data_IF_045973047300
#
_entry.id   IF_045973047300
#
_cell.length_a   1.000
_cell.length_b   1.000
_cell.length_c   1.000
_cell.angle_alpha   90.00
_cell.angle_beta   90.00
_cell.angle_gamma   90.00
#
_symmetry.space_group_name_H-M   'P 1'
#
loop_
_entity.id
_entity.type
_entity.pdbx_description
1 polymer ?
#
# COMPACT_ATOMS: atom_id res chain seq x y z
N UNK A 1 -0.27 5.31 -5.04
CA UNK A 1 1.24 4.16 -5.47
C UNK A 1 -0.05 2.96 -5.84
N UNK A 2 -0.36 3.15 -7.33
CA UNK A 2 -1.01 2.05 -8.67
C UNK A 2 -0.14 0.85 -8.51
N UNK A 3 -1.04 -0.60 -8.60
CA UNK A 3 0.30 -1.73 -9.42
C UNK A 3 0.02 -1.31 -10.78
N UNK A 4 1.16 -1.23 -11.59
CA UNK A 4 0.94 -0.97 -13.09
C UNK A 4 1.33 -2.90 -13.62
N UNK A 5 0.35 -2.65 -14.52
CA UNK A 5 0.62 -4.37 -14.82
C UNK A 5 0.65 -3.60 -16.76
N UNK A 6 1.98 -4.26 -17.28
CA UNK A 6 2.53 -3.96 -18.77
C UNK A 6 2.78 -5.34 -19.54
N UNK A 7 1.50 -4.82 -20.30
CA UNK A 7 1.15 -6.50 -20.96
C UNK A 7 1.75 -6.90 -22.16
N UNK A 8 2.18 -5.55 -22.79
CA UNK A 8 3.09 -5.20 -23.89
C UNK A 8 3.50 -3.45 -23.90
N UNK A 9 4.08 -3.25 -25.16
CA UNK A 9 4.69 -1.46 -25.35
C UNK A 9 3.27 -0.80 -25.31
N UNK A 10 1.95 -1.14 -25.85
CA UNK A 10 0.89 -0.64 -26.26
C UNK A 10 -0.39 -0.62 -25.24
N UNK A 11 -0.35 -1.31 -24.06
CA UNK A 11 -1.27 -2.25 -23.33
C UNK A 11 -0.80 -2.18 -21.66
N UNK A 12 -1.34 -0.89 -21.22
CA UNK A 12 -1.04 -1.24 -19.46
C UNK A 12 -2.46 -1.30 -18.94
N UNK A 13 -2.02 -1.46 -17.88
CA UNK A 13 -3.25 -1.46 -16.49
C UNK A 13 -2.60 -0.87 -15.19
N UNK A 14 -3.71 0.08 -14.80
CA UNK A 14 -3.15 0.68 -13.57
C UNK A 14 -4.52 0.33 -12.49
N UNK A 15 -3.51 -0.15 -11.29
CA UNK A 15 -4.93 -1.02 -10.44
C UNK A 15 -4.22 0.50 -9.31
N UNK A 16 -5.75 0.67 -8.86
CA UNK A 16 -5.38 1.51 -7.71
C UNK A 16 -7.04 1.69 -6.87
N UNK A 17 -6.34 1.40 -5.80
CA UNK A 17 -7.59 1.03 -4.75
C UNK A 17 -8.39 2.64 -4.15
N UNK A 18 -7.65 3.69 -4.18
CA UNK A 18 -7.85 4.53 -2.60
C UNK A 18 -8.06 6.44 -3.31
N UNK A 19 -7.91 6.10 -4.94
CA UNK A 19 -8.32 7.82 -5.30
C UNK A 19 -8.71 6.68 -6.61
N UNK A 20 -10.07 7.67 -7.31
CA UNK A 20 -10.05 8.08 -8.83
C UNK A 20 -8.82 8.77 -9.77
N UNK A 21 -8.09 7.97 -10.86
CA UNK A 21 -7.09 8.91 -11.65
C UNK A 21 -7.69 8.95 -12.73
N UNK A 22 -8.63 8.25 -13.38
CA UNK A 22 -8.95 8.28 -14.55
C UNK A 22 -9.34 9.66 -15.82
N UNK A 23 -10.07 10.74 -14.58
CA UNK A 23 -10.15 11.85 -14.95
C UNK A 23 -8.42 12.81 -15.00
N UNK A 24 -7.75 12.22 -14.09
CA UNK A 24 -6.36 13.10 -14.58
C UNK A 24 -5.68 12.64 -15.38
N UNK A 25 -5.68 11.52 -15.60
CA UNK A 25 -4.90 10.39 -16.44
C UNK A 25 -5.70 11.37 -18.00
N UNK A 26 -6.64 11.18 -17.97
CA UNK A 26 -7.28 11.84 -19.66
C UNK A 26 -7.02 13.44 -19.95
N UNK A 27 -7.36 14.35 -18.78
CA UNK A 27 -6.67 15.27 -18.94
C UNK A 27 -5.12 15.77 -19.10
N UNK A 28 -4.27 14.83 -18.43
CA UNK A 28 -2.68 14.88 -19.02
C UNK A 28 -2.59 14.59 -20.59
N UNK A 29 -3.55 13.53 -20.66
CA UNK A 29 -3.53 13.18 -22.20
C UNK A 29 -3.03 13.58 -23.11
N UNK A 30 -5.05 14.72 -22.97
CA UNK A 30 -5.37 15.66 -23.75
C UNK A 30 -3.98 16.71 -23.72
N UNK A 31 -4.23 17.25 -22.62
CA UNK A 31 -3.03 18.52 -22.19
C UNK A 31 -1.80 18.24 -23.05
N UNK A 32 -0.94 17.02 -22.95
CA UNK A 32 0.17 16.94 -23.43
C UNK A 32 -0.11 16.08 -25.20
N UNK A 33 -1.32 16.16 -25.85
CA UNK A 33 -1.51 15.34 -26.90
C UNK A 33 -0.83 14.32 -27.72
N UNK A 34 -1.01 13.02 -26.19
CA UNK A 34 -0.91 12.08 -26.35
C UNK A 34 -2.03 10.95 -27.42
N UNK A 35 -1.78 10.15 -28.33
CA UNK A 35 -2.38 9.18 -28.74
C UNK A 35 -2.69 7.77 -28.03
N UNK A 36 -3.32 7.93 -26.94
CA UNK A 36 -3.27 6.56 -26.17
C UNK A 36 -5.31 7.23 -25.75
N UNK A 37 -5.84 5.95 -25.60
CA UNK A 37 -7.11 5.45 -25.16
C UNK A 37 -7.13 5.04 -24.23
N UNK A 38 -7.90 5.95 -22.82
CA UNK A 38 -7.89 5.71 -21.34
C UNK A 38 -9.37 5.52 -21.34
N UNK A 39 -9.58 4.01 -20.87
CA UNK A 39 -10.93 3.44 -20.19
C UNK A 39 -10.55 3.05 -18.80
N UNK A 40 -12.11 2.80 -18.13
CA UNK A 40 -12.08 2.46 -16.88
C UNK A 40 -12.62 0.78 -17.45
N UNK A 41 -12.21 -0.39 -17.22
CA UNK A 41 -12.99 -1.35 -17.44
C UNK A 41 -13.97 -1.95 -16.74
N UNK A 42 -14.82 -2.51 -16.68
CA UNK A 42 -15.48 -3.32 -15.86
C UNK A 42 -15.23 -4.48 -15.60
N UNK A 43 -14.54 -4.29 -14.30
CA UNK A 43 -13.69 -5.48 -13.67
C UNK A 43 -13.34 -5.74 -12.10
N UNK A 44 -13.97 -6.64 -11.91
CA UNK A 44 -13.66 -6.93 -9.66
C UNK A 44 -12.16 -7.62 -9.43
N UNK A 45 -12.11 -7.20 -8.48
CA UNK A 45 -10.58 -7.65 -7.94
C UNK A 45 -11.24 -8.82 -6.40
N UNK A 46 -10.61 -9.51 -6.75
CA UNK A 46 -10.58 -11.03 -5.48
C UNK A 46 -8.92 -11.07 -5.06
N UNK A 47 -9.05 -10.51 -3.95
CA UNK A 47 -7.83 -10.87 -3.30
C UNK A 47 -7.93 -12.12 -2.45
N UNK A 48 -7.01 -12.91 -2.59
CA UNK A 48 -6.86 -14.58 -2.17
C UNK A 48 -5.23 -14.34 -1.10
N UNK A 49 -5.22 -13.76 -0.04
CA UNK A 49 -4.02 -13.38 0.97
C UNK A 49 -3.67 -14.42 1.79
N UNK A 50 -2.58 -14.71 2.54
CA UNK A 50 -1.98 -15.27 3.46
C UNK A 50 -1.39 -16.39 2.95
N UNK A 51 -0.67 -16.44 4.47
CA UNK A 51 0.62 -17.23 4.39
C UNK A 51 0.07 -19.01 3.37
N UNK A 52 -1.66 -19.41 3.12
CA UNK A 52 -2.00 -20.62 2.57
C UNK A 52 -2.66 -20.29 1.27
N UNK A 53 -2.38 -19.29 1.10
CA UNK A 53 -2.67 -18.92 -0.16
C UNK A 53 -1.80 -19.37 -1.69
N UNK A 54 -1.29 -19.39 -1.29
CA UNK A 54 -0.04 -20.29 -2.32
C UNK A 54 -0.99 -22.05 -2.99
N UNK A 55 -0.91 -22.47 -1.45
CA UNK A 55 -1.28 -23.78 -1.52
C UNK A 55 -2.65 -24.15 -2.55
N UNK A 56 -3.78 -23.14 -1.71
CA UNK A 56 -5.18 -22.96 -2.28
C UNK A 56 -5.00 -22.72 -3.65
N UNK A 57 -4.11 -21.60 -4.08
CA UNK A 57 -4.38 -20.98 -5.72
C UNK A 57 -3.54 -22.34 -6.48
N UNK A 58 -2.70 -23.01 -5.93
CA UNK A 58 -1.96 -24.43 -6.86
C UNK A 58 -3.18 -25.08 -6.65
N UNK A 59 -4.11 -25.37 -6.07
CA UNK A 59 -5.14 -26.82 -6.02
C UNK A 59 -6.02 -26.26 -6.76
N UNK A 60 -6.40 -24.90 -7.01
CA UNK A 60 -7.30 -24.29 -7.96
C UNK A 60 -7.36 -23.92 -9.39
N UNK A 61 -5.94 -23.86 -9.68
CA UNK A 61 -5.47 -23.60 -11.08
C UNK A 61 -4.00 -24.14 -11.37
N UNK A 62 -3.72 -25.08 -10.97
CA UNK A 62 -2.39 -26.10 -10.82
C UNK A 62 -1.41 -25.37 -10.74
N UNK A 63 -0.25 -26.30 -10.82
CA UNK A 63 1.09 -25.72 -10.44
C UNK A 63 1.65 -24.82 -10.95
N UNK A 64 1.37 -24.19 -12.49
CA UNK A 64 1.54 -22.90 -13.29
C UNK A 64 1.43 -22.14 -12.20
N UNK A 65 0.68 -21.84 -12.10
CA UNK A 65 0.50 -20.32 -10.72
C UNK A 65 1.50 -20.21 -9.39
N UNK A 66 2.52 -21.39 -9.31
CA UNK A 66 3.05 -20.97 -8.50
C UNK A 66 4.46 -20.44 -8.86
N UNK A 67 4.46 -20.81 -10.10
CA UNK A 67 5.60 -20.31 -10.98
C UNK A 67 5.55 -18.62 -11.07
N UNK A 68 4.45 -18.23 -10.83
CA UNK A 68 4.59 -16.34 -11.02
C UNK A 68 5.48 -15.79 -9.98
N UNK A 69 6.42 -14.94 -10.57
CA UNK A 69 7.02 -14.22 -9.56
C UNK A 69 6.59 -12.49 -8.59
N UNK A 70 6.51 -12.59 -7.92
CA UNK A 70 6.14 -11.16 -6.86
C UNK A 70 6.19 -10.58 -8.14
N UNK A 71 5.09 -9.39 -7.85
CA UNK A 71 4.31 -8.63 -8.83
C UNK A 71 4.58 -9.57 -10.71
N UNK A 72 4.24 -10.12 -10.86
CA UNK A 72 4.15 -11.37 -12.20
C UNK A 72 2.90 -11.29 -12.54
N UNK A 73 2.13 -11.66 -12.98
CA UNK A 73 1.31 -11.92 -13.10
C UNK A 73 0.88 -12.83 -14.94
N UNK A 74 -0.04 -13.41 -15.02
CA UNK A 74 -0.42 -14.25 -16.43
C UNK A 74 -2.08 -14.79 -15.93
N UNK A 75 -2.69 -15.09 -17.35
CA UNK A 75 -3.85 -15.84 -17.29
C UNK A 75 -4.06 -17.62 -16.86
N UNK A 76 -5.08 -17.44 -16.21
CA UNK A 76 -5.70 -18.84 -15.80
C UNK A 76 -6.90 -19.12 -15.88
N UNK A 77 -6.95 -20.19 -16.80
CA UNK A 77 -8.58 -20.86 -16.67
C UNK A 77 -9.13 -21.69 -15.44
N UNK A 78 -10.62 -21.12 -15.89
CA UNK A 78 -11.13 -21.58 -14.62
C UNK A 78 -12.87 -21.39 -14.96
N UNK A 79 -13.69 -22.69 -15.04
CA UNK A 79 -15.03 -22.37 -15.34
C UNK A 79 -15.38 -22.33 -16.92
N UNK A 80 -14.25 -22.55 -17.61
CA UNK A 80 -14.01 -22.20 -19.35
C UNK A 80 -13.25 -20.82 -19.48
N UNK A 81 -13.21 -19.71 -18.48
CA UNK A 81 -13.16 -18.46 -18.54
C UNK A 81 -11.59 -18.36 -18.11
N UNK A 82 -10.99 -17.39 -19.32
CA UNK A 82 -9.41 -16.69 -18.69
C UNK A 82 -9.88 -15.24 -17.41
N UNK A 83 -9.31 -16.02 -16.40
CA UNK A 83 -8.72 -14.73 -15.07
C UNK A 83 -7.44 -14.23 -15.30
N UNK A 84 -7.13 -13.11 -15.43
CA UNK A 84 -5.69 -12.50 -15.18
C UNK A 84 -5.50 -12.80 -13.82
N UNK A 85 -4.58 -13.18 -13.51
CA UNK A 85 -4.11 -13.08 -11.44
C UNK A 85 -2.97 -12.57 -12.09
N UNK A 86 -2.44 -11.48 -10.74
CA UNK A 86 -1.45 -11.21 -10.28
C UNK A 86 -0.82 -11.41 -8.79
N UNK A 87 0.65 -11.97 -8.90
CA UNK A 87 0.94 -12.64 -7.64
C UNK A 87 1.55 -10.98 -6.83
N UNK A 88 0.00 -10.38 -6.76
CA UNK A 88 0.22 -8.94 -5.67
C UNK A 88 -0.87 -9.07 -4.69
N UNK A 89 -0.89 -8.39 -3.94
CA UNK A 89 -1.87 -7.94 -2.34
C UNK A 89 -1.27 -6.42 -1.45
N UNK A 90 -2.37 -6.04 -0.53
CA UNK A 90 -1.92 -5.44 0.22
C UNK A 90 -1.99 -6.04 2.16
N UNK A 91 -1.30 -6.89 1.91
CA UNK A 91 -1.53 -7.99 3.07
C UNK A 91 0.30 -7.84 3.61
N UNK A 92 1.18 -8.09 3.16
CA UNK A 92 2.54 -8.90 3.28
C UNK A 92 2.35 -9.82 3.58
N UNK A 93 1.32 -10.82 3.99
CA UNK A 93 1.41 -12.38 3.82
C UNK A 93 1.63 -13.19 2.53
N UNK A 94 1.69 -12.55 1.15
CA UNK A 94 1.86 -13.18 0.14
C UNK A 94 0.66 -13.65 -0.25
N UNK A 95 0.68 -13.69 -1.59
CA UNK A 95 -1.20 -13.74 -1.96
C UNK A 95 -1.30 -13.52 -3.73
N UNK A 96 -2.69 -13.39 -3.85
CA UNK A 96 -2.78 -13.03 -5.54
C UNK A 96 -3.87 -12.14 -5.41
N UNK A 97 -3.97 -11.51 -6.54
CA UNK A 97 -5.18 -10.82 -6.72
C UNK A 97 -5.72 -10.40 -8.02
N UNK A 98 -6.93 -11.83 -8.07
CA UNK A 98 -7.77 -11.85 -9.53
C UNK A 98 -8.12 -10.93 -10.38
N UNK A 99 -8.36 -10.31 -11.45
CA UNK A 99 -9.23 -9.87 -11.99
C UNK A 99 -10.08 -10.29 -12.62
N UNK A 100 -11.44 -10.50 -12.04
CA UNK A 100 -12.76 -10.95 -12.67
C UNK A 100 -13.48 -9.44 -13.86
N UNK A 101 -13.31 -10.11 -14.73
CA UNK A 101 -14.03 -9.84 -15.85
C UNK A 101 -15.76 -9.96 -16.01
N UNK A 102 -15.96 -10.94 -15.60
CA UNK A 102 -17.38 -11.75 -16.13
C UNK A 102 -17.91 -12.49 -14.42
N UNK A 103 -18.53 -11.14 -14.24
CA UNK A 103 -19.54 -11.80 -12.65
C UNK A 103 -19.94 -12.88 -12.25
N UNK A 104 -20.97 -13.89 -13.58
CA UNK A 104 -21.27 -14.98 -13.15
C UNK A 104 -19.83 -16.02 -12.87
N UNK A 105 -18.57 -16.22 -13.82
CA UNK A 105 -17.81 -17.12 -13.47
C UNK A 105 -16.63 -16.56 -11.96
N UNK A 106 -16.49 -15.10 -11.63
CA UNK A 106 -16.21 -14.47 -10.72
C UNK A 106 -17.01 -15.06 -9.69
N UNK A 107 -18.40 -15.41 -9.24
CA UNK A 107 -19.11 -15.68 -8.30
C UNK A 107 -18.84 -17.41 -8.17
N UNK A 108 -19.35 -18.19 -9.10
CA UNK A 108 -18.36 -19.76 -9.38
C UNK A 108 -16.99 -19.63 -8.65
N UNK A 109 -16.12 -18.74 -9.11
CA UNK A 109 -14.75 -18.81 -8.64
C UNK A 109 -14.50 -18.92 -7.37
N UNK A 110 -15.16 -17.56 -6.50
CA UNK A 110 -15.49 -17.68 -5.30
C UNK A 110 -15.62 -18.76 -4.37
N UNK A 111 -17.00 -19.46 -4.60
CA UNK A 111 -17.52 -20.56 -4.10
C UNK A 111 -16.86 -21.78 -3.83
N UNK A 112 -16.03 -21.71 -4.90
CA UNK A 112 -14.90 -22.81 -5.19
C UNK A 112 -14.19 -22.82 -4.38
N UNK A 113 -12.78 -21.28 -4.29
CA UNK A 113 -12.26 -21.03 -3.49
C UNK A 113 -12.84 -21.46 -1.98
N UNK A 114 -13.77 -21.08 -1.90
CA UNK A 114 -14.13 -21.11 -0.39
C UNK A 114 -14.15 -22.72 -0.18
N UNK A 115 -14.99 -23.48 -1.03
CA UNK A 115 -15.43 -25.06 -0.84
C UNK A 115 -13.92 -25.73 -0.79
N UNK A 116 -12.89 -25.84 -1.68
CA UNK A 116 -11.82 -26.02 -1.83
C UNK A 116 -10.54 -25.78 -0.81
N UNK A 117 -11.12 -24.33 -0.27
CA UNK A 117 -10.85 -23.60 1.11
C UNK A 117 -10.62 -23.97 2.41
N UNK A 118 -11.91 -24.47 2.42
CA UNK A 118 -12.13 -25.41 3.81
C UNK A 118 -10.86 -26.41 4.33
N UNK A 119 -10.09 -26.83 3.88
CA UNK A 119 -8.73 -27.70 4.46
C UNK A 119 -8.17 -26.54 4.69
N UNK A 120 -7.76 -25.56 4.14
CA UNK A 120 -6.71 -24.32 4.46
C UNK A 120 -7.14 -23.60 5.54
N UNK A 121 -8.42 -23.59 6.11
CA UNK A 121 -9.30 -22.98 6.81
C UNK A 121 -9.29 -21.19 6.29
N UNK A 122 -9.80 -21.35 4.86
CA UNK A 122 -10.19 -19.82 4.14
C UNK A 122 -11.71 -19.31 4.85
N UNK A 123 -11.35 -17.98 5.41
CA UNK A 123 -12.37 -17.04 5.83
C UNK A 123 -12.58 -15.77 4.98
N UNK A 124 -13.57 -15.25 5.26
CA UNK A 124 -13.72 -13.77 4.41
C UNK A 124 -13.08 -12.67 4.98
N UNK A 125 -12.07 -12.26 4.04
CA UNK A 125 -10.91 -11.44 4.75
C UNK A 125 -11.07 -9.97 4.41
N UNK A 126 -10.17 -8.68 4.88
CA UNK A 126 -10.27 -7.49 4.45
C UNK A 126 -8.81 -6.74 4.79
N UNK A 127 -8.66 -5.71 4.67
CA UNK A 127 -7.37 -4.87 5.04
C UNK A 127 -7.38 -5.00 6.90
N UNK A 128 -6.44 -4.93 7.38
CA UNK A 128 -5.60 -5.26 8.63
C UNK A 128 -5.32 -4.07 9.06
N UNK A 129 -5.85 -3.33 10.00
CA UNK A 129 -5.33 -2.05 10.35
C UNK A 129 -3.65 -2.40 11.03
N UNK A 130 -4.06 -2.97 12.19
CA UNK A 130 -2.67 -3.94 13.01
C UNK A 130 -1.70 -4.70 11.62
N UNK A 131 -1.80 -5.45 10.86
CA UNK A 131 -0.46 -6.04 9.80
C UNK A 131 -0.52 -4.71 8.88
N UNK A 132 -1.05 -4.22 8.86
CA UNK A 132 -0.70 -2.68 7.61
C UNK A 132 0.41 -2.10 8.38
N UNK A 133 -0.12 -1.07 9.55
CA UNK A 133 0.90 -0.64 10.20
C UNK A 133 2.28 -1.15 10.74
N UNK A 134 2.00 -2.37 11.25
CA UNK A 134 3.37 -3.34 11.30
C UNK A 134 3.60 -3.34 10.29
N UNK A 135 3.33 -3.85 9.23
CA UNK A 135 4.52 -4.10 7.83
C UNK A 135 4.42 -2.90 7.17
N UNK A 136 3.95 -1.65 7.77
CA UNK A 136 4.90 -0.56 6.94
C UNK A 136 3.86 -0.46 5.36
N UNK A 137 2.59 -0.92 5.34
CA UNK A 137 2.15 -0.35 4.11
C UNK A 137 1.18 0.48 4.53
N UNK A 138 1.50 1.74 3.44
CA UNK A 138 1.24 3.05 3.56
C UNK A 138 -0.50 2.86 3.16
N UNK A 139 -1.06 4.22 3.27
CA UNK A 139 -2.57 4.02 2.59
C UNK A 139 -2.84 5.77 2.87
N UNK A 140 -3.28 5.94 1.34
CA UNK A 140 -2.99 7.47 0.44
C UNK A 140 -4.63 7.90 0.97
N UNK A 141 -4.13 9.08 1.65
CA UNK A 141 -5.57 9.89 2.29
C UNK A 141 -5.35 9.80 3.69
N UNK A 142 -4.17 8.41 4.40
CA UNK A 142 -4.52 8.48 5.88
C UNK A 142 -3.04 8.53 6.32
N UNK A 143 -1.83 8.37 5.26
CA UNK A 143 -0.51 7.89 6.04
C UNK A 143 0.23 9.39 5.11
N UNK A 144 -0.29 9.91 4.01
CA UNK A 144 0.19 10.77 2.77
C UNK A 144 -0.81 11.08 2.29
N UNK A 145 -0.46 12.06 1.27
CA UNK A 145 -1.49 13.17 1.02
C UNK A 145 -0.79 13.64 -0.72
N UNK A 146 -1.18 14.79 -1.25
CA UNK A 146 -0.82 14.94 -2.32
C UNK A 146 0.19 15.86 -1.83
N UNK A 147 0.86 16.33 -0.50
CA UNK A 147 1.74 18.00 -0.04
C UNK A 147 2.55 16.71 -0.11
N UNK A 148 2.71 15.70 0.14
CA UNK A 148 3.49 15.01 0.41
C UNK A 148 4.61 14.38 -1.48
N UNK A 149 5.83 14.02 -0.88
CA UNK A 149 6.56 13.52 -1.66
C UNK A 149 7.34 12.01 -1.64
N UNK A 150 7.24 11.21 -2.69
CA UNK A 150 7.70 10.17 -2.65
C UNK A 150 9.10 10.09 -2.21
N UNK A 151 9.81 10.79 -2.02
CA UNK A 151 11.30 10.77 -0.78
C UNK A 151 10.63 10.68 0.22
N UNK A 152 10.11 11.51 0.99
CA UNK A 152 8.95 11.69 2.09
C UNK A 152 8.37 10.43 2.93
N UNK A 153 8.11 9.75 1.81
CA UNK A 153 7.30 8.49 1.86
C UNK A 153 8.27 7.55 1.75
N UNK A 154 9.42 7.28 1.83
CA UNK A 154 10.16 6.48 1.42
C UNK A 154 10.13 5.25 0.33
N UNK A 155 9.82 6.31 -0.88
CA UNK A 155 9.42 5.35 -2.25
C UNK A 155 10.59 5.88 -3.30
N UNK A 156 11.23 6.06 -2.72
CA UNK A 156 13.15 6.32 -3.58
C UNK A 156 13.11 5.75 -4.49
N UNK A 157 12.75 3.91 -4.37
CA UNK A 157 13.17 2.65 -5.28
C UNK A 157 12.53 2.72 -6.41
N UNK A 158 11.42 3.55 -6.59
CA UNK A 158 10.34 3.89 -7.69
C UNK A 158 10.24 5.16 -8.24
N UNK A 159 11.19 6.06 -7.62
CA UNK A 159 11.88 6.77 -8.45
C UNK A 159 13.55 7.02 -9.47
N UNK A 160 13.37 6.76 -10.72
CA UNK A 160 14.59 7.12 -11.19
C UNK A 160 14.40 8.43 -12.16
N UNK A 161 14.60 9.45 -11.29
CA UNK A 161 15.07 10.47 -12.10
C UNK A 161 16.46 10.70 -13.16
N UNK A 162 17.20 9.87 -12.96
CA UNK A 162 18.46 9.33 -14.00
C UNK A 162 18.11 8.80 -15.24
N UNK A 163 16.96 8.39 -15.28
CA UNK A 163 16.20 8.02 -16.74
C UNK A 163 16.41 9.19 -17.91
N UNK A 164 16.35 8.56 -19.09
CA UNK A 164 16.14 9.42 -20.03
C UNK A 164 14.44 9.37 -20.19
N UNK A 165 13.94 8.58 -19.42
CA UNK A 165 12.17 9.25 -19.79
C UNK A 165 11.91 10.30 -19.06
N UNK A 166 11.14 11.23 -19.80
CA UNK A 166 10.65 12.40 -18.86
C UNK A 166 9.26 12.07 -18.44
N UNK A 167 9.01 12.54 -17.44
CA UNK A 167 7.44 12.14 -16.63
C UNK A 167 7.39 13.06 -15.59
N UNK A 168 5.71 12.97 -15.10
CA UNK A 168 5.20 14.73 -14.64
C UNK A 168 5.81 14.77 -13.54
N UNK A 169 6.57 15.88 -12.82
CA UNK A 169 7.36 16.00 -11.64
C UNK A 169 9.09 15.49 -11.58
N UNK A 170 9.24 15.30 -12.83
CA UNK A 170 10.77 14.82 -12.78
C UNK A 170 11.84 15.97 -11.82
N UNK A 171 11.42 17.02 -12.75
CA UNK A 171 12.41 18.81 -11.93
C UNK A 171 12.12 18.73 -11.21
N UNK A 172 11.12 18.64 -10.40
CA UNK A 172 10.51 18.76 -9.09
C UNK A 172 11.07 17.88 -8.22
N UNK A 173 11.04 16.58 -8.64
CA UNK A 173 11.66 15.81 -7.68
C UNK A 173 13.44 15.24 -7.84
N UNK A 174 14.25 15.89 -8.55
CA UNK A 174 15.15 16.35 -8.80
C UNK A 174 16.04 17.44 -8.14
N UNK A 175 15.27 18.69 -7.84
CA UNK A 175 15.42 19.33 -6.55
C UNK A 175 14.98 18.99 -5.49
N UNK A 176 14.10 18.30 -5.47
CA UNK A 176 14.00 17.99 -3.37
C UNK A 176 14.96 16.99 -3.12
N UNK A 177 15.61 16.03 -4.72
CA UNK A 177 16.71 15.33 -3.76
C UNK A 177 18.25 15.86 -3.86
N UNK A 178 18.20 16.89 -4.41
CA UNK A 178 19.36 17.94 -4.48
C UNK A 178 19.37 18.74 -2.73
N UNK A 179 18.09 19.53 -2.40
CA UNK A 179 18.53 20.11 -0.99
C UNK A 179 18.01 18.84 -0.22
N UNK A 180 17.25 17.99 -0.50
CA UNK A 180 17.26 16.89 0.88
C UNK A 180 15.60 16.74 1.33
N UNK A 181 15.07 15.90 1.66
CA UNK A 181 13.55 15.92 2.74
C UNK A 181 13.64 17.30 3.61
N UNK A 182 12.73 17.46 3.76
CA UNK A 182 12.30 18.23 5.37
C UNK A 182 11.57 17.54 6.12
N UNK A 183 10.67 16.34 5.78
CA UNK A 183 9.76 15.40 6.63
C UNK A 183 10.17 14.23 6.09
N UNK A 184 9.83 12.84 7.18
CA UNK A 184 10.04 12.16 6.57
C UNK A 184 8.96 10.79 7.39
N UNK A 185 8.27 9.89 6.27
CA UNK A 185 7.80 8.57 7.18
C UNK A 185 8.58 8.43 8.27
N UNK A 186 8.42 8.27 8.69
CA UNK A 186 8.90 6.88 9.94
C UNK A 186 7.79 6.00 10.97
N UNK A 187 7.94 4.93 11.55
CA UNK A 187 7.50 4.13 12.46
C UNK A 187 7.57 5.01 14.00
N UNK A 188 6.68 5.18 14.82
CA UNK A 188 6.88 5.44 16.05
C UNK A 188 6.01 4.42 17.06
N UNK A 189 6.58 4.03 18.04
CA UNK A 189 6.55 3.36 18.82
C UNK A 189 5.99 4.08 20.56
N UNK A 190 4.53 4.14 20.98
CA UNK A 190 3.87 5.06 22.03
C UNK A 190 4.11 4.21 22.61
N UNK A 191 3.86 4.47 24.29
CA UNK A 191 4.07 3.84 25.59
C UNK A 191 2.48 4.06 25.98
N UNK A 192 0.84 3.43 25.35
CA UNK A 192 0.08 3.31 25.28
C UNK A 192 -0.50 2.25 25.02
N UNK A 193 -1.43 1.64 25.71
CA UNK A 193 -2.40 0.59 24.92
C UNK A 193 -3.59 0.72 24.51
N UNK A 194 -3.73 1.92 24.05
CA UNK A 194 -4.98 2.34 23.10
C UNK A 194 -4.50 3.63 22.51
N UNK A 195 -5.59 3.86 21.19
CA UNK A 195 -5.25 4.72 20.33
C UNK A 195 -6.66 5.09 19.72
N UNK A 196 -7.05 5.96 19.24
CA UNK A 196 -7.67 6.13 18.40
C UNK A 196 -7.32 7.19 17.57
N UNK A 197 -6.91 7.29 16.05
CA UNK A 197 -6.52 8.69 15.24
C UNK A 197 -7.94 8.46 14.05
N UNK A 198 -8.20 9.85 14.86
CA UNK A 198 -9.14 10.77 13.83
C UNK A 198 -8.77 11.82 12.67
N UNK A 199 -7.80 11.63 12.58
CA UNK A 199 -6.87 12.76 11.92
C UNK A 199 -5.53 13.08 12.29
N UNK A 200 -4.58 13.94 11.74
CA UNK A 200 -3.24 13.99 12.51
C UNK A 200 -2.93 14.71 13.65
N UNK A 201 -2.35 13.70 14.47
CA UNK A 201 -2.03 13.95 16.24
C UNK A 201 -0.18 14.67 16.55
N UNK A 202 -0.61 15.94 17.03
CA UNK A 202 1.03 16.58 17.49
C UNK A 202 2.06 15.73 18.04
N UNK A 203 3.20 15.40 17.59
CA UNK A 203 4.03 14.46 18.38
C UNK A 203 5.30 15.33 19.00
N UNK A 204 5.37 16.23 20.03
CA UNK A 204 6.40 17.15 20.08
C UNK A 204 7.40 16.63 21.47
N UNK A 205 8.36 17.74 21.03
CA UNK A 205 9.39 17.35 22.50
C UNK A 205 9.53 17.98 23.74
N UNK A 206 10.52 18.01 24.29
CA UNK A 206 10.10 18.31 25.75
C UNK A 206 10.27 19.48 25.77
N UNK A 207 10.19 20.40 25.18
CA UNK A 207 10.10 22.08 24.99
C UNK A 207 8.14 22.21 24.47
N UNK A 208 7.70 21.44 24.30
CA UNK A 208 6.21 21.11 23.38
C UNK A 208 6.65 21.97 22.05
N UNK A 209 7.70 21.81 21.49
CA UNK A 209 7.68 22.29 20.00
C UNK A 209 7.06 20.92 19.11
N UNK A 210 6.44 21.16 18.40
CA UNK A 210 5.74 20.08 17.16
C UNK A 210 6.90 19.84 16.10
N UNK A 211 7.18 18.65 16.70
CA UNK A 211 8.23 17.68 15.32
C UNK A 211 7.71 16.40 14.85
N UNK A 212 6.68 16.55 15.12
CA UNK A 212 5.63 15.70 13.61
C UNK A 212 4.70 15.60 13.88
N UNK A 213 3.53 14.64 13.11
CA UNK A 213 2.39 14.29 13.70
C UNK A 213 1.88 12.80 13.20
N UNK A 214 1.83 12.43 13.93
CA UNK A 214 0.89 10.58 13.62
C UNK A 214 -0.15 10.65 12.85
N UNK A 215 -0.01 9.73 11.80
CA UNK A 215 -1.10 9.63 10.64
C UNK A 215 -1.95 8.60 10.96
N UNK A 216 -1.76 7.25 11.24
CA UNK A 216 -2.06 6.24 11.46
C UNK A 216 -1.23 5.58 12.96
N UNK A 217 -2.45 4.87 13.62
CA UNK A 217 -1.72 4.21 14.57
C UNK A 217 -3.22 3.08 15.33
N UNK A 218 -2.20 2.33 16.20
CA UNK A 218 -3.06 1.11 16.89
C UNK A 218 -2.45 0.17 17.83
N UNK A 219 -2.93 0.08 18.73
CA UNK A 219 -2.35 -1.09 19.75
C UNK A 219 -2.07 -2.26 19.04
N UNK A 220 -0.93 -2.91 19.22
CA UNK A 220 -0.27 -4.44 18.22
C UNK A 220 -0.06 -4.43 19.91
N UNK A 221 -0.56 -5.95 19.84
CA UNK A 221 -0.33 -7.38 20.74
C UNK A 221 0.92 -7.64 20.87
N UNK A 222 1.56 -7.81 19.55
CA UNK A 222 2.94 -8.62 19.54
C UNK A 222 3.79 -7.60 20.52
N UNK A 223 3.80 -6.24 20.62
CA UNK A 223 4.92 -5.35 21.01
C UNK A 223 4.37 -4.94 21.93
N UNK A 224 3.19 -5.26 22.54
CA UNK A 224 2.36 -4.65 23.88
C UNK A 224 2.28 -3.24 24.14
N UNK A 225 2.13 -2.63 22.68
CA UNK A 225 2.06 -0.90 23.20
C UNK A 225 1.19 -0.42 21.63
N UNK A 226 1.11 0.89 21.41
CA UNK A 226 1.02 1.42 20.47
C UNK A 226 1.99 1.31 19.44
N UNK A 227 1.64 1.29 17.89
CA UNK A 227 2.72 1.69 17.29
C UNK A 227 2.07 2.36 16.07
N UNK A 228 2.47 3.14 15.28
CA UNK A 228 2.09 4.00 14.20
C UNK A 228 2.82 4.54 13.58
N UNK A 229 2.43 4.96 12.13
CA UNK A 229 3.39 5.48 10.98
C UNK A 229 3.12 7.25 11.37
N UNK A 230 4.25 8.00 11.13
CA UNK A 230 4.09 9.25 11.55
C UNK A 230 5.21 10.38 10.77
N UNK A 231 4.62 10.90 10.12
CA UNK A 231 5.15 12.01 9.29
C UNK A 231 6.26 12.80 10.10
N UNK A 232 7.72 12.88 10.34
CA UNK A 232 8.48 13.32 11.14
C UNK A 232 9.32 15.03 10.30
N UNK A 233 9.35 15.86 11.42
CA UNK A 233 10.20 16.91 10.36
C UNK A 233 11.38 16.25 10.66
N UNK A 234 12.50 17.18 9.81
CA UNK A 234 13.78 17.36 10.10
C UNK A 234 13.89 18.83 11.27
N UNK A 235 14.72 18.22 12.09
CA UNK A 235 16.17 17.23 12.45
C UNK A 235 15.91 16.04 12.98
N UNK A 236 14.73 15.38 13.47
CA UNK A 236 13.97 14.45 14.14
C UNK A 236 13.79 13.18 14.26
N UNK A 237 13.92 12.86 12.50
CA UNK A 237 13.75 11.35 11.64
C UNK A 237 15.11 10.54 12.60
N UNK A 238 15.51 10.61 13.25
CA UNK A 238 16.17 9.37 14.18
C UNK A 238 15.82 8.70 14.70
N UNK A 239 15.83 7.20 14.39
CA UNK A 239 15.75 6.25 15.39
C UNK A 239 15.64 6.63 16.86
N UNK A 240 15.50 6.01 17.48
CA UNK A 240 14.96 6.33 18.98
C UNK A 240 15.24 7.45 19.70
N UNK A 241 14.44 8.93 18.53
CA UNK A 241 14.02 9.86 19.23
C UNK A 241 12.84 10.20 19.72
N UNK A 242 12.65 10.82 20.77
CA UNK A 242 12.16 10.39 21.93
C UNK A 242 10.81 11.58 21.98
N UNK A 243 9.81 11.76 21.68
CA UNK A 243 8.28 12.55 21.85
C UNK A 243 7.32 11.95 22.55
N UNK A 244 6.48 13.33 22.74
CA UNK A 244 5.14 13.26 23.64
C UNK A 244 4.10 13.55 22.44
N UNK A 245 3.06 12.69 23.23
CA UNK A 245 1.92 12.74 22.34
C UNK A 245 0.65 12.74 23.34
N UNK A 246 -0.42 13.50 22.90
CA UNK A 246 -1.69 13.65 23.65
C UNK A 246 -2.47 12.79 23.39
N UNK A 247 -3.10 11.83 24.11
CA UNK A 247 -4.13 10.93 24.19
C UNK A 247 -4.98 11.08 24.98
N UNK A 248 -6.31 11.85 24.52
CA UNK A 248 -7.63 11.98 25.15
C UNK A 248 -7.38 12.45 26.10
N UNK A 249 -6.59 13.56 26.27
CA UNK A 249 -6.18 14.59 27.54
C UNK A 249 -4.86 13.58 28.52
N UNK A 250 -4.34 12.39 27.97
CA UNK A 250 -2.90 12.22 28.73
C UNK A 250 -1.72 12.26 27.69
N UNK A 251 -0.76 12.85 28.28
CA UNK A 251 0.51 12.39 27.75
C UNK A 251 0.81 11.48 27.81
N UNK A 252 1.55 11.07 26.33
CA UNK A 252 2.35 9.61 26.57
C UNK A 252 3.51 9.58 25.99
N UNK A 253 4.63 9.03 26.39
CA UNK A 253 6.19 8.87 25.81
C UNK A 253 6.29 8.04 24.60
N UNK A 254 7.09 8.15 23.64
CA UNK A 254 7.22 7.87 22.61
C UNK A 254 8.74 7.74 22.24
N UNK A 255 8.81 6.78 20.82
CA UNK A 255 10.07 6.74 20.25
C UNK A 255 10.13 6.79 18.71
N UNK A 256 10.77 7.43 17.61
CA UNK A 256 11.00 6.99 16.74
C UNK A 256 11.38 6.05 16.25
N UNK A 257 11.40 5.39 15.10
CA UNK A 257 11.99 3.89 14.69
C UNK A 257 11.75 4.02 13.31
N UNK A 258 12.77 2.96 12.19
CA UNK A 258 12.12 2.72 11.33
C UNK A 258 11.31 1.91 10.84
N UNK A 259 10.87 1.71 9.66
CA UNK A 259 9.56 1.26 9.03
C UNK A 259 10.24 0.00 7.92
N UNK A 260 9.74 -1.12 7.88
CA UNK A 260 8.32 -1.29 8.90
C UNK A 260 8.95 -2.37 10.14
N UNK A 261 8.01 -2.24 11.26
CA UNK A 261 8.01 -3.21 12.46
C UNK A 261 9.00 -4.13 12.46
N UNK A 262 8.98 -5.13 11.69
CA UNK A 262 8.86 -6.64 11.25
C UNK A 262 9.63 -6.98 10.09
#
# INVERSE_FOLDING_TARGET
>A
DPVVLKFNENKWWISIADTDVILFAKGLAIGKNFDVKIIEPDIDIMAVQGPKSFKLMEKVFGEKIANLKFFGFDYFEFGGDKHLIARSGWSKQGGYEIYVEHNDSGLKLYDHLFEIGKEFNVQPGGPNLIERIESGLLSHGNDMDNGDNPYECGFDKYVNIDSDVDFLGKEKLKKIKAEGIKKKLMGVKIDAKEISVNGSMDLVDEDNNVIGELRSGCYNPTFKQVIGIAMINKPHFETSKSFKININGSDFDGKVCDLPFI
#
